data_IF_382268712490
#
_entry.id   IF_382268712490
#
_cell.length_a   1.000
_cell.length_b   1.000
_cell.length_c   1.000
_cell.angle_alpha   90.00
_cell.angle_beta   90.00
_cell.angle_gamma   90.00
#
_symmetry.space_group_name_H-M   'P 1'
#
loop_
_entity.id
_entity.type
_entity.pdbx_description
1 polymer ?
#
# COMPACT_ATOMS: atom_id res chain seq x y z
N UNK A 1 -6.53 1.81 13.95
CA UNK A 1 -5.77 2.63 13.74
C UNK A 1 -5.49 3.18 12.86
N UNK A 2 -5.38 4.57 12.79
CA UNK A 2 -4.65 5.37 11.49
C UNK A 2 -3.36 5.81 11.43
N UNK A 3 -2.86 6.16 10.74
CA UNK A 3 -1.24 5.75 10.18
C UNK A 3 -1.21 6.22 8.63
N UNK A 4 -0.04 7.14 8.59
CA UNK A 4 0.44 7.38 7.35
C UNK A 4 0.98 8.70 6.70
N UNK A 5 0.73 9.74 6.10
CA UNK A 5 1.24 10.98 5.92
C UNK A 5 0.37 11.90 6.49
N UNK A 6 0.96 13.35 7.45
CA UNK A 6 0.30 14.17 7.58
C UNK A 6 -0.11 15.41 6.10
N UNK A 7 -1.09 16.50 6.11
CA UNK A 7 -1.34 16.90 4.93
C UNK A 7 0.05 17.73 4.54
N UNK A 8 0.97 18.13 5.39
CA UNK A 8 2.19 18.96 4.63
C UNK A 8 3.14 17.96 3.45
N UNK A 9 2.69 16.70 3.64
CA UNK A 9 3.61 16.02 2.80
C UNK A 9 3.33 15.51 1.43
N UNK A 10 2.17 15.79 1.24
CA UNK A 10 1.63 16.46 -0.34
C UNK A 10 0.99 17.25 -0.57
N UNK A 11 1.11 17.40 -1.85
CA UNK A 11 0.94 18.68 -2.65
C UNK A 11 2.16 19.12 -3.52
N UNK A 12 1.87 20.48 -4.30
CA UNK A 12 2.64 20.88 -4.71
C UNK A 12 4.09 21.43 -4.64
N UNK A 13 4.82 20.87 -5.04
CA UNK A 13 6.51 20.85 -4.63
C UNK A 13 6.89 19.92 -3.76
N UNK A 14 5.96 18.73 -3.17
CA UNK A 14 5.90 17.70 -2.24
C UNK A 14 6.45 16.31 -2.40
N UNK A 15 7.42 16.39 -3.82
CA UNK A 15 8.12 14.92 -4.04
C UNK A 15 8.76 14.55 -3.33
N UNK A 16 9.23 13.42 -2.76
CA UNK A 16 9.64 12.37 -1.75
C UNK A 16 10.78 11.03 -2.29
N UNK A 17 11.23 10.98 -2.34
CA UNK A 17 12.16 10.10 -2.33
C UNK A 17 11.81 8.60 -1.45
N UNK A 18 11.89 9.05 0.02
CA UNK A 18 11.49 7.87 0.55
C UNK A 18 9.85 8.01 1.13
N UNK A 19 9.40 6.21 0.64
CA UNK A 19 7.74 5.64 0.59
C UNK A 19 7.49 5.20 1.68
N UNK A 20 8.32 4.98 2.48
CA UNK A 20 8.07 4.38 3.66
C UNK A 20 7.13 4.65 4.70
N UNK A 21 6.39 4.19 5.50
CA UNK A 21 5.79 5.12 6.70
C UNK A 21 6.17 5.54 7.56
N UNK A 22 6.19 7.08 7.74
CA UNK A 22 6.68 7.78 8.47
C UNK A 22 6.59 7.52 9.97
N UNK A 23 8.44 7.88 10.43
CA UNK A 23 8.59 7.61 11.98
C UNK A 23 8.60 6.41 12.33
N UNK A 24 8.06 6.83 13.42
CA UNK A 24 7.67 4.64 14.40
C UNK A 24 6.62 4.53 13.92
N UNK A 25 5.63 4.34 13.05
CA UNK A 25 4.65 3.71 13.18
C UNK A 25 4.24 2.23 12.76
N UNK A 26 5.14 1.58 11.66
CA UNK A 26 5.49 0.46 12.15
C UNK A 26 5.80 0.03 13.35
N UNK A 27 6.61 0.38 13.83
CA UNK A 27 6.88 -0.21 15.18
C UNK A 27 6.28 -0.24 16.32
N UNK A 28 5.11 0.90 16.20
CA UNK A 28 3.84 0.92 16.77
C UNK A 28 3.04 -0.01 16.73
N UNK A 29 2.77 -0.64 15.19
CA UNK A 29 2.27 -1.31 15.08
C UNK A 29 2.21 -2.95 15.40
N UNK A 30 3.96 -3.25 15.07
CA UNK A 30 4.42 -4.57 15.77
C UNK A 30 4.12 -4.06 17.17
N UNK A 31 4.11 -3.19 18.13
CA UNK A 31 4.02 -3.63 19.79
C UNK A 31 3.08 -3.81 19.90
N UNK A 32 2.00 -2.99 19.62
CA UNK A 32 0.17 -2.99 19.35
C UNK A 32 -0.20 -4.67 19.09
N UNK A 33 0.47 -5.55 18.06
CA UNK A 33 0.32 -6.69 17.62
C UNK A 33 0.41 -7.51 18.50
N UNK A 34 1.30 -7.58 19.34
CA UNK A 34 1.65 -8.56 20.84
C UNK A 34 0.92 -8.23 21.37
N UNK A 35 -0.26 -7.30 21.27
CA UNK A 35 -1.53 -7.30 22.71
C UNK A 35 -2.65 -8.44 22.13
N UNK A 36 -2.36 -8.92 21.30
CA UNK A 36 -3.45 -10.06 20.32
C UNK A 36 -4.94 -9.68 20.12
N UNK A 37 -4.98 -8.25 20.02
CA UNK A 37 -6.00 -7.22 20.05
C UNK A 37 -6.69 -7.72 18.57
N UNK A 38 -7.53 -7.50 17.65
CA UNK A 38 -7.69 -7.41 16.44
C UNK A 38 -7.22 -5.83 15.98
N UNK A 39 -6.59 -5.64 14.97
CA UNK A 39 -6.43 -4.19 14.44
C UNK A 39 -6.93 -4.24 13.08
N UNK A 40 -7.43 -2.96 12.77
CA UNK A 40 -7.88 -2.87 11.22
C UNK A 40 -6.87 -1.48 11.24
N UNK A 41 -6.31 -1.31 9.93
CA UNK A 41 -5.21 -0.50 9.80
C UNK A 41 -5.63 0.16 8.69
N UNK A 42 -5.86 1.88 8.87
CA UNK A 42 -6.27 2.51 8.49
C UNK A 42 -5.05 3.65 7.59
N UNK A 43 -4.68 3.73 6.27
CA UNK A 43 -3.65 4.25 5.67
C UNK A 43 -4.29 5.25 5.00
N UNK A 44 -3.72 6.69 5.46
CA UNK A 44 -3.73 7.78 5.02
C UNK A 44 -2.50 8.38 4.07
N UNK A 45 -2.98 8.85 3.00
CA UNK A 45 -1.70 9.05 2.01
C UNK A 45 -1.89 9.81 0.81
N UNK A 46 -1.24 10.61 0.32
CA UNK A 46 -1.81 11.30 -1.39
C UNK A 46 -0.59 10.37 -2.51
N UNK A 47 0.06 9.49 -1.46
CA UNK A 47 0.70 8.47 -3.08
C UNK A 47 0.76 6.71 -2.55
N UNK A 48 1.09 6.20 -3.04
CA UNK A 48 1.81 4.86 -3.25
C UNK A 48 2.38 4.75 -1.70
N UNK A 49 2.47 3.99 -0.49
CA UNK A 49 3.73 4.01 0.43
C UNK A 49 4.18 2.57 0.36
N UNK A 50 5.24 2.39 0.50
CA UNK A 50 6.13 1.13 0.55
C UNK A 50 5.54 0.58 2.77
N UNK A 51 4.80 -0.74 2.84
CA UNK A 51 4.87 -0.96 3.82
C UNK A 51 4.53 -2.33 4.08
N UNK A 52 5.48 -3.16 3.02
CA UNK A 52 5.46 -4.24 2.97
C UNK A 52 5.31 -5.23 4.31
N UNK A 53 5.64 -5.23 5.31
CA UNK A 53 5.86 -5.52 6.92
C UNK A 53 4.46 -5.51 7.12
N UNK A 54 3.81 -4.20 7.26
CA UNK A 54 1.96 -4.35 7.50
C UNK A 54 1.26 -5.20 6.32
N UNK A 55 0.94 -4.97 4.99
CA UNK A 55 0.80 -6.03 4.25
C UNK A 55 0.67 -7.07 4.78
N UNK A 56 2.17 -7.85 4.89
CA UNK A 56 1.94 -9.00 5.00
C UNK A 56 1.65 -9.71 6.57
N UNK A 57 1.64 -8.53 7.28
CA UNK A 57 0.94 -8.96 9.12
C UNK A 57 0.35 -8.72 10.22
N UNK A 58 -0.85 -7.73 8.97
CA UNK A 58 -1.94 -7.08 9.64
C UNK A 58 -3.40 -7.76 8.60
N UNK A 59 -4.36 -8.27 8.81
CA UNK A 59 -5.25 -9.11 8.13
C UNK A 59 -6.06 -8.06 7.73
N UNK A 60 -6.34 -6.50 7.92
CA UNK A 60 -7.09 -5.39 7.47
C UNK A 60 -6.48 -4.42 7.41
N UNK A 61 -6.64 -4.01 6.20
CA UNK A 61 -5.30 -2.48 5.52
C UNK A 61 -7.01 -1.49 4.81
N UNK A 62 -7.25 -0.75 4.75
CA UNK A 62 -7.96 0.27 4.30
C UNK A 62 -7.02 1.26 3.87
N UNK A 63 -7.08 1.69 2.78
CA UNK A 63 -5.91 2.72 2.32
C UNK A 63 -6.86 3.73 1.61
N UNK A 64 -7.00 4.72 2.61
CA UNK A 64 -8.06 5.77 2.42
C UNK A 64 -7.92 6.97 1.65
N UNK A 65 -6.59 7.42 1.03
CA UNK A 65 -5.87 7.81 0.51
C UNK A 65 -6.31 9.45 1.37
N UNK A 66 -6.22 10.70 0.77
CA UNK A 66 -7.10 11.93 1.45
C UNK A 66 -8.64 12.59 0.90
N UNK A 67 -9.05 11.82 2.31
CA UNK A 67 -10.50 12.19 2.31
C UNK A 67 -10.98 13.09 2.57
N UNK A 68 -12.29 13.93 2.21
CA UNK A 68 -12.59 15.21 2.64
C UNK A 68 -13.27 14.90 3.93
N UNK A 69 -14.04 16.30 4.31
CA UNK A 69 -15.13 16.61 5.23
C UNK A 69 -15.31 15.56 6.18
N UNK A 70 -16.31 14.50 5.25
CA UNK A 70 -16.88 14.00 5.46
C UNK A 70 -16.08 12.06 5.58
N UNK A 71 -14.91 12.23 5.82
CA UNK A 71 -13.89 10.94 6.47
C UNK A 71 -14.23 10.01 7.00
N UNK A 72 -14.90 10.54 8.36
CA UNK A 72 -15.42 10.11 9.40
C UNK A 72 -16.49 9.37 9.42
N UNK A 73 -17.65 9.34 8.75
CA UNK A 73 -18.87 9.11 8.37
C UNK A 73 -18.16 7.52 6.83
N UNK A 74 -17.64 7.97 6.04
CA UNK A 74 -17.62 7.06 4.96
C UNK A 74 -16.06 5.88 6.01
N UNK A 75 -15.13 6.04 6.54
CA UNK A 75 -14.58 5.10 7.17
C UNK A 75 -15.69 4.43 7.91
N UNK A 76 -16.40 4.75 8.83
CA UNK A 76 -17.23 3.89 9.32
C UNK A 76 -18.26 2.89 8.55
N UNK A 77 -19.02 3.95 7.80
CA UNK A 77 -19.82 3.17 6.83
C UNK A 77 -19.20 1.66 6.30
N UNK A 78 -17.69 2.07 5.78
CA UNK A 78 -16.87 0.96 5.33
C UNK A 78 -16.85 -0.45 6.63
N UNK A 79 -16.41 0.36 7.89
CA UNK A 79 -15.34 -0.56 8.95
C UNK A 79 -16.94 -1.15 9.38
N UNK A 80 -17.95 -0.86 9.44
CA UNK A 80 -18.91 -1.30 10.30
C UNK A 80 -19.71 -1.56 8.94
N UNK A 81 -19.94 -2.25 8.00
CA UNK A 81 -20.39 -2.83 6.81
C UNK A 81 -21.82 -2.11 6.96
N UNK A 82 -22.03 -0.71 7.04
CA UNK A 82 -22.86 0.06 6.32
C UNK A 82 -23.00 0.25 4.53
N UNK A 83 -21.96 0.20 4.29
CA UNK A 83 -21.41 0.33 3.05
C UNK A 83 -20.47 -0.72 2.34
N UNK A 84 -20.66 -1.31 1.33
CA UNK A 84 -19.43 -2.84 1.02
C UNK A 84 -18.10 -2.00 0.10
N UNK A 85 -17.22 -2.05 0.66
CA UNK A 85 -16.09 -1.45 0.09
C UNK A 85 -15.82 -1.76 -1.52
N UNK A 86 -15.91 -1.39 -2.27
CA UNK A 86 -15.35 -1.03 -3.96
C UNK A 86 -14.65 -0.58 -4.27
N UNK A 87 -13.89 0.63 -4.08
CA UNK A 87 -12.52 1.18 -4.78
C UNK A 87 -11.43 -0.02 -4.83
N UNK A 88 -11.07 0.50 -6.02
CA UNK A 88 -9.67 -0.44 -6.27
C UNK A 88 -8.51 0.66 -6.74
N UNK A 89 -7.49 0.48 -6.42
CA UNK A 89 -6.04 0.92 -6.82
C UNK A 89 -6.29 1.28 -8.13
N UNK A 90 -5.48 2.63 -8.07
CA UNK A 90 -5.55 3.66 -9.35
C UNK A 90 -4.25 3.61 -10.01
N UNK A 91 -3.07 2.87 -9.37
CA UNK A 91 -1.97 2.48 -9.87
C UNK A 91 -1.27 1.63 -8.88
N UNK A 92 -0.26 0.85 -9.34
CA UNK A 92 0.78 -0.27 -8.73
C UNK A 92 1.07 0.11 -7.39
N UNK A 93 1.47 -0.54 -6.66
CA UNK A 93 2.10 0.06 -5.29
C UNK A 93 3.41 -1.10 -4.98
N UNK A 94 4.83 -0.47 -4.98
CA UNK A 94 5.63 -1.37 -5.39
C UNK A 94 6.46 -1.74 -3.43
N UNK A 95 6.69 -2.55 -3.64
CA UNK A 95 7.44 -3.48 -2.20
C UNK A 95 8.57 -2.70 -1.63
N UNK A 96 8.86 -1.90 -3.19
CA UNK A 96 10.50 -1.27 -2.42
C UNK A 96 10.66 0.18 -3.50
N UNK A 97 11.06 1.36 -3.30
CA UNK A 97 11.57 2.56 -3.97
C UNK A 97 12.09 1.94 -4.93
N UNK A 98 13.05 0.91 -5.14
CA UNK A 98 14.03 0.75 -6.33
C UNK A 98 13.02 -0.29 -7.11
N UNK A 99 11.80 -0.45 -7.21
CA UNK A 99 11.03 -0.63 -8.11
C UNK A 99 10.57 0.47 -9.16
N UNK A 100 10.62 1.64 -9.11
CA UNK A 100 9.95 2.96 -9.41
C UNK A 100 11.01 3.40 -10.39
N UNK A 101 10.15 3.35 -11.74
CA UNK A 101 8.66 3.53 -11.97
C UNK A 101 8.08 2.44 -12.24
N UNK A 102 7.17 1.73 -11.59
CA UNK A 102 6.68 0.59 -11.63
C UNK A 102 4.56 0.75 -12.41
N UNK A 103 4.83 0.71 -13.31
CA UNK A 103 3.33 0.47 -14.43
C UNK A 103 2.61 -0.69 -14.42
N UNK A 104 1.52 -1.19 -14.71
CA UNK A 104 0.71 -1.92 -15.08
C UNK A 104 0.39 -2.45 -16.65
N UNK A 105 0.89 -1.56 -17.67
CA UNK A 105 0.68 -1.27 -18.86
C UNK A 105 2.14 -0.70 -19.16
N UNK A 106 3.23 -1.29 -19.11
CA UNK A 106 4.99 -1.49 -18.99
C UNK A 106 4.83 -2.78 -20.36
N UNK A 107 5.64 -2.58 -21.38
CA UNK A 107 6.10 -3.48 -22.40
C UNK A 107 7.00 -4.38 -21.61
N UNK A 108 6.69 -5.59 -22.23
CA UNK A 108 8.19 -6.64 -21.51
C UNK A 108 9.26 -6.47 -22.16
N UNK A 109 10.20 -6.50 -21.09
CA UNK A 109 11.27 -6.67 -21.45
C UNK A 109 12.15 -8.25 -22.59
N UNK A 110 13.33 -8.20 -22.91
CA UNK A 110 13.45 -8.94 -24.51
C UNK A 110 13.62 -10.59 -23.41
N UNK A 111 13.83 -10.52 -22.12
CA UNK A 111 14.01 -11.67 -21.12
C UNK A 111 13.43 -11.55 -19.72
N UNK A 112 12.09 -11.38 -19.96
CA UNK A 112 10.92 -11.87 -18.88
C UNK A 112 11.32 -12.68 -17.51
N UNK A 113 11.64 -12.72 -16.60
CA UNK A 113 11.36 -13.27 -15.89
C UNK A 113 9.83 -13.78 -15.69
N UNK A 114 9.87 -15.44 -15.67
CA UNK A 114 8.83 -16.49 -15.44
C UNK A 114 8.97 -17.03 -14.08
N UNK A 115 7.38 -17.04 -13.53
CA UNK A 115 7.53 -18.11 -12.77
C UNK A 115 9.29 -17.95 -11.35
N UNK A 116 9.48 -16.66 -11.49
CA UNK A 116 10.79 -15.97 -10.12
C UNK A 116 11.83 -16.73 -10.52
N UNK A 117 12.13 -17.11 -11.79
CA UNK A 117 13.40 -17.83 -12.36
C UNK A 117 14.33 -16.30 -12.85
N UNK A 118 14.93 -15.95 -12.20
CA UNK A 118 16.47 -14.97 -12.08
C UNK A 118 17.44 -14.88 -13.24
N UNK A 119 17.76 -16.37 -13.89
CA UNK A 119 18.69 -16.37 -14.25
C UNK A 119 18.88 -15.82 -15.36
N UNK A 120 19.80 -14.80 -15.55
CA UNK A 120 19.97 -14.11 -17.16
C UNK A 120 18.07 -13.44 -17.62
N UNK A 121 17.67 -12.88 -16.52
CA UNK A 121 16.29 -12.78 -16.66
C UNK A 121 16.14 -11.40 -16.29
N UNK A 122 15.18 -10.56 -16.72
CA UNK A 122 14.97 -8.66 -16.41
C UNK A 122 14.65 -9.21 -14.70
N UNK A 123 15.43 -9.28 -14.02
CA UNK A 123 14.94 -9.16 -12.33
C UNK A 123 15.82 -9.07 -11.64
N UNK A 124 14.72 -8.20 -10.18
CA UNK A 124 15.42 -8.54 -9.19
C UNK A 124 16.15 -9.51 -8.37
N UNK A 125 17.29 -8.90 -7.31
CA UNK A 125 18.28 -10.16 -6.88
C UNK A 125 17.12 -10.44 -5.63
N UNK A 126 17.12 -9.47 -5.58
CA UNK A 126 16.48 -9.39 -3.75
C UNK A 126 15.18 -9.28 -3.53
N UNK A 127 14.31 -9.30 -4.55
CA UNK A 127 12.73 -9.00 -4.66
C UNK A 127 12.29 -9.71 -6.01
N UNK A 128 10.62 -9.63 -5.64
CA UNK A 128 10.15 -10.32 -6.93
C UNK A 128 9.74 -8.87 -7.66
N UNK A 129 9.71 -9.25 -9.33
CA UNK A 129 9.36 -7.86 -10.35
C UNK A 129 8.14 -7.73 -10.01
N UNK A 130 7.11 -8.47 -9.58
CA UNK A 130 5.65 -7.88 -9.39
C UNK A 130 5.50 -6.89 -8.55
N UNK A 131 4.70 -5.59 -8.36
CA UNK A 131 4.27 -5.24 -7.32
C UNK A 131 3.96 -5.88 -6.10
N UNK A 132 3.71 -5.34 -5.06
CA UNK A 132 3.05 -5.68 -3.89
C UNK A 132 1.39 -5.72 -4.10
N UNK A 133 0.82 -4.56 -4.15
CA UNK A 133 -0.42 -4.69 -4.87
C UNK A 133 -0.67 -4.03 -6.58
N UNK A 134 -1.23 -5.00 -7.63
CA UNK A 134 -1.20 -4.40 -8.85
C UNK A 134 -2.14 -3.45 -8.86
N UNK A 135 -1.91 -2.45 -9.78
CA UNK A 135 -3.27 -1.27 -10.13
C UNK A 135 -4.66 -2.29 -10.54
N UNK A 136 -5.53 -1.91 -9.87
CA UNK A 136 -6.92 -2.23 -9.91
C UNK A 136 -7.17 -3.14 -9.11
N UNK A 137 -6.37 -3.74 -7.89
CA UNK A 137 -6.73 -4.42 -6.84
C UNK A 137 -7.28 -3.72 -5.74
N UNK A 138 -7.92 -4.59 -5.12
CA UNK A 138 -9.12 -4.20 -3.95
C UNK A 138 -10.13 -4.81 -3.46
N UNK A 139 -10.46 -5.57 -2.44
CA UNK A 139 -11.24 -6.79 -1.72
C UNK A 139 -12.50 -5.68 -1.49
N UNK A 140 -13.25 -6.64 -1.21
CA UNK A 140 -14.55 -5.98 -1.18
C UNK A 140 -14.97 -7.67 0.04
N UNK A 141 -16.41 -7.18 0.43
CA UNK A 141 -17.04 -7.95 1.40
C UNK A 141 -18.49 -9.19 0.86
N UNK A 142 -18.03 -9.20 -0.55
CA UNK A 142 -19.21 -9.98 -1.47
C UNK A 142 -17.71 -10.75 -2.15
#
# INVERSE_FOLDING_TARGET
>A
MSIGENFNKSGEAKSKSNLQLPGVQEDLIKELQKTGKPIVILINAGRPLVFDWVADNMPTIVYTWWLGSEAGNAIADVLFGDYNPSGKLPMSFPRNEGQIPIYYNHFNTGRPSVNGDKNYKSAYIDLPTTPKFPFGYGLSYT
#
